data_IF_255234995815
#
_entry.id   IF_255234995815
#
_cell.length_a   1.000
_cell.length_b   1.000
_cell.length_c   1.000
_cell.angle_alpha   90.00
_cell.angle_beta   90.00
_cell.angle_gamma   90.00
#
_symmetry.space_group_name_H-M   'P 1'
#
loop_
_entity.id
_entity.type
_entity.pdbx_description
1 polymer ?
#
# COMPACT_ATOMS: atom_id res chain seq x y z
N UNK A 1 9.87 24.03 -0.26
CA UNK A 1 11.03 23.26 -0.93
C UNK A 1 10.58 22.31 -0.82
N UNK A 2 9.33 21.52 -1.45
CA UNK A 2 8.76 20.47 -1.80
C UNK A 2 10.21 19.20 -2.47
N UNK A 3 10.88 18.61 -1.45
CA UNK A 3 11.54 17.20 -2.42
C UNK A 3 10.35 16.50 -2.19
N UNK A 4 10.59 15.88 -3.49
CA UNK A 4 9.93 14.29 -3.69
C UNK A 4 10.94 13.70 -3.69
N UNK A 5 10.31 13.18 -2.50
CA UNK A 5 11.37 12.31 -1.34
C UNK A 5 11.53 11.06 -2.41
N UNK A 6 10.22 10.73 -2.42
CA UNK A 6 10.04 8.99 -3.92
C UNK A 6 9.83 9.58 -5.25
N UNK A 7 10.66 9.24 -6.29
CA UNK A 7 10.21 9.50 -7.43
C UNK A 7 9.31 8.66 -7.89
N UNK A 8 8.13 9.09 -7.96
CA UNK A 8 7.34 8.47 -8.93
C UNK A 8 7.40 9.42 -10.30
N UNK A 9 7.91 8.12 -11.74
CA UNK A 9 7.80 9.18 -12.58
C UNK A 9 6.24 9.04 -13.52
N UNK A 10 5.67 8.52 -13.27
CA UNK A 10 4.00 8.20 -13.27
C UNK A 10 2.95 8.09 -12.26
N UNK A 11 2.92 9.40 -11.78
CA UNK A 11 1.57 9.30 -10.34
C UNK A 11 0.46 9.31 -10.94
N UNK A 12 -0.22 8.83 -12.25
CA UNK A 12 -1.13 8.85 -12.93
C UNK A 12 -1.29 7.50 -13.46
N UNK A 13 0.02 6.50 -13.10
CA UNK A 13 -0.39 5.38 -13.92
C UNK A 13 -1.27 3.96 -13.18
N UNK A 14 -1.09 4.74 -11.66
CA UNK A 14 -1.80 3.42 -10.94
C UNK A 14 -3.33 3.73 -10.44
N UNK A 15 -3.57 4.96 -10.64
CA UNK A 15 -4.71 5.75 -10.06
C UNK A 15 -6.05 5.38 -10.92
N UNK A 16 -6.07 4.86 -11.90
CA UNK A 16 -7.55 4.16 -12.76
C UNK A 16 -8.12 2.88 -11.48
N UNK A 17 -7.25 2.40 -11.03
CA UNK A 17 -7.60 1.40 -9.38
C UNK A 17 -8.05 2.01 -8.35
N UNK A 18 -8.21 3.16 -8.27
CA UNK A 18 -9.00 4.01 -7.06
C UNK A 18 -9.60 3.51 -5.69
N UNK A 19 -8.34 2.60 -5.42
CA UNK A 19 -8.44 2.11 -3.57
C UNK A 19 -9.28 2.64 -3.15
N UNK A 20 -9.01 4.29 -2.99
CA UNK A 20 -9.05 5.34 -1.81
C UNK A 20 -10.66 5.72 -1.96
N UNK A 21 -10.79 5.47 -2.83
CA UNK A 21 -12.41 5.65 -3.28
C UNK A 21 -13.43 4.26 -2.51
N UNK A 22 -12.95 3.46 -2.93
CA UNK A 22 -13.37 2.07 -2.50
C UNK A 22 -13.45 2.53 -0.89
N UNK A 23 -12.78 2.28 -0.07
CA UNK A 23 -12.31 2.57 1.22
C UNK A 23 -13.55 3.93 1.91
N UNK A 24 -13.27 4.87 1.37
CA UNK A 24 -13.98 5.98 1.82
C UNK A 24 -15.64 5.89 1.80
N UNK A 25 -15.92 4.84 0.51
CA UNK A 25 -17.43 4.82 0.78
C UNK A 25 -17.63 3.57 2.19
N UNK A 26 -16.40 2.89 2.93
CA UNK A 26 -16.71 1.86 3.76
C UNK A 26 -16.68 3.42 5.02
N UNK A 27 -17.67 3.60 5.90
CA UNK A 27 -17.58 4.39 7.19
C UNK A 27 -17.90 2.91 8.17
N UNK A 28 -16.55 2.54 8.48
CA UNK A 28 -15.89 1.74 9.85
C UNK A 28 -15.09 0.62 9.01
N UNK A 29 -14.71 -0.22 10.20
CA UNK A 29 -14.16 -1.85 9.54
C UNK A 29 -14.82 -2.41 8.56
N UNK A 30 -14.32 -2.57 7.71
CA UNK A 30 -15.28 -3.23 6.78
C UNK A 30 -15.51 -4.58 6.96
N UNK A 31 -16.62 -4.91 6.31
CA UNK A 31 -17.26 -5.96 6.86
C UNK A 31 -16.78 -7.53 5.81
N UNK A 32 -17.05 -8.58 5.73
CA UNK A 32 -16.42 -9.52 4.78
C UNK A 32 -17.18 -9.33 2.93
N UNK A 33 -18.22 -8.96 2.79
CA UNK A 33 -18.23 -8.39 1.83
C UNK A 33 -17.82 -7.56 0.85
N UNK A 34 -17.45 -6.52 2.06
CA UNK A 34 -16.26 -4.98 1.70
C UNK A 34 -15.08 -5.55 0.95
N UNK A 35 -14.01 -6.57 2.17
CA UNK A 35 -12.87 -6.68 1.95
C UNK A 35 -13.07 -7.59 0.57
N UNK A 36 -14.21 -8.30 0.23
CA UNK A 36 -13.96 -8.99 -0.90
C UNK A 36 -14.13 -8.17 -1.94
N UNK A 37 -14.86 -6.73 -2.23
CA UNK A 37 -14.84 -6.20 -3.42
C UNK A 37 -13.48 -5.48 -3.09
N UNK A 38 -13.06 -5.06 -2.29
CA UNK A 38 -11.86 -4.21 -1.90
C UNK A 38 -10.72 -4.48 -1.89
N UNK A 39 -10.53 -5.60 -1.65
CA UNK A 39 -8.78 -6.87 -1.46
C UNK A 39 -8.05 -6.75 -2.86
N UNK A 40 -8.65 -7.28 -3.58
CA UNK A 40 -8.44 -7.47 -5.01
C UNK A 40 -8.38 -6.31 -5.59
N UNK A 41 -8.66 -4.80 -5.46
CA UNK A 41 -8.50 -3.55 -6.06
C UNK A 41 -7.43 -3.13 -5.40
N UNK A 42 -7.23 -3.07 -3.86
CA UNK A 42 -6.22 -2.97 -3.67
C UNK A 42 -4.97 -3.10 -3.39
N UNK A 43 -4.74 -4.53 -3.22
CA UNK A 43 -3.25 -4.89 -3.36
C UNK A 43 -2.94 -5.07 -4.86
N UNK A 44 -4.19 -5.12 -5.78
CA UNK A 44 -3.35 -4.36 -7.13
C UNK A 44 -3.32 -2.89 -7.01
N UNK A 45 -3.42 -2.17 -6.41
CA UNK A 45 -2.66 -0.62 -6.35
C UNK A 45 -1.63 -0.41 -5.87
N UNK A 46 -1.18 -1.25 -4.82
CA UNK A 46 -0.44 -1.49 -4.06
C UNK A 46 0.85 -2.17 -5.07
N UNK A 47 0.71 -3.25 -5.36
CA UNK A 47 1.55 -3.53 -6.78
C UNK A 47 2.13 -2.83 -7.58
N UNK A 48 1.26 -2.10 -8.43
CA UNK A 48 1.38 -1.18 -9.35
C UNK A 48 2.24 0.20 -8.99
N UNK A 49 1.62 0.88 -7.51
CA UNK A 49 2.73 1.41 -7.04
C UNK A 49 4.25 1.10 -7.20
N UNK A 50 4.29 0.19 -6.13
CA UNK A 50 5.78 -0.73 -6.45
C UNK A 50 6.25 -0.64 -7.36
N UNK A 51 5.78 -1.38 -8.39
CA UNK A 51 5.99 -1.15 -9.51
C UNK A 51 6.57 0.14 -10.23
N UNK A 52 5.63 0.99 -10.26
CA UNK A 52 5.92 1.85 -10.27
C UNK A 52 7.40 2.78 -9.66
N UNK A 53 7.43 2.57 -8.12
CA UNK A 53 8.67 3.31 -7.77
C UNK A 53 9.89 2.53 -7.88
N UNK A 54 9.94 1.21 -8.42
CA UNK A 54 10.92 0.43 -8.94
C UNK A 54 11.15 0.69 -10.44
N UNK A 55 10.49 1.07 -11.42
CA UNK A 55 11.02 1.60 -12.84
C UNK A 55 11.54 3.14 -12.77
N UNK A 56 11.58 3.59 -11.60
CA UNK A 56 11.70 5.11 -11.27
C UNK A 56 12.93 5.50 -10.70
N UNK A 57 13.36 4.17 -9.62
CA UNK A 57 14.16 4.60 -8.76
C UNK A 57 15.35 3.17 -9.41
N UNK A 58 14.81 2.83 -10.60
CA UNK A 58 15.83 1.75 -10.57
C UNK A 58 15.97 0.06 -9.35
N UNK A 59 15.56 0.95 -8.29
CA UNK A 59 15.46 0.04 -7.10
C UNK A 59 14.34 -0.63 -6.51
N UNK A 60 13.81 -1.49 -5.97
CA UNK A 60 12.39 -1.92 -5.27
C UNK A 60 11.99 -0.92 -4.08
N UNK A 61 10.94 -1.02 -3.77
CA UNK A 61 10.42 -0.18 -2.68
C UNK A 61 11.32 -1.12 -1.09
N UNK A 62 11.43 -2.21 -1.29
CA UNK A 62 11.99 -3.02 0.08
C UNK A 62 13.79 -2.68 0.16
N UNK A 63 14.64 -2.42 -1.32
CA UNK A 63 15.95 -1.54 -0.98
C UNK A 63 15.91 -0.28 -0.57
N UNK A 64 14.91 0.55 -1.21
CA UNK A 64 14.57 1.66 -0.37
C UNK A 64 14.18 1.57 0.76
N UNK A 65 13.72 1.35 1.25
CA UNK A 65 13.50 0.58 2.95
C UNK A 65 14.70 0.92 3.54
N UNK A 66 16.00 0.29 3.04
CA UNK A 66 17.13 0.25 3.65
C UNK A 66 18.25 1.30 3.14
N UNK A 67 18.06 2.26 2.64
CA UNK A 67 18.54 3.23 2.21
C UNK A 67 19.33 4.30 3.16
N UNK A 68 20.37 4.70 2.78
CA UNK A 68 21.58 5.48 3.95
C UNK A 68 20.45 6.44 4.07
N UNK A 69 19.95 7.10 3.34
CA UNK A 69 18.76 8.47 3.70
C UNK A 69 17.63 7.84 4.17
N UNK A 70 17.40 8.36 5.71
CA UNK A 70 16.17 8.32 6.35
C UNK A 70 15.32 8.38 6.48
N UNK A 71 15.37 9.46 5.39
CA UNK A 71 13.59 10.15 5.03
C UNK A 71 13.37 9.04 3.87
N UNK A 72 13.95 8.49 2.62
CA UNK A 72 13.43 7.68 1.88
C UNK A 72 13.40 6.14 2.75
N UNK A 73 14.41 5.84 3.29
CA UNK A 73 14.42 4.80 4.08
C UNK A 73 12.21 4.76 4.93
N UNK A 74 12.70 5.92 5.91
CA UNK A 74 11.16 5.72 6.03
C UNK A 74 9.74 5.86 5.49
N UNK A 75 9.88 6.40 4.92
CA UNK A 75 8.90 6.54 3.72
C UNK A 75 8.92 5.11 3.23
N UNK A 76 9.73 4.21 2.71
CA UNK A 76 9.58 3.18 2.23
C UNK A 76 9.25 2.27 3.21
N UNK A 77 9.70 2.07 4.22
CA UNK A 77 9.08 1.37 5.19
C UNK A 77 7.93 1.40 5.77
N UNK A 78 7.32 2.48 5.75
CA UNK A 78 5.36 3.01 6.29
C UNK A 78 4.90 2.51 4.77
N UNK A 79 5.37 2.85 3.46
CA UNK A 79 4.42 1.91 2.70
C UNK A 79 4.49 0.60 2.73
N UNK A 80 5.86 -0.32 2.88
CA UNK A 80 5.91 -1.72 3.11
C UNK A 80 5.10 -1.89 4.10
N UNK A 81 4.82 -1.27 5.16
CA UNK A 81 3.84 -1.80 6.52
C UNK A 81 2.54 -1.86 5.95
N UNK A 82 1.72 -1.14 5.27
CA UNK A 82 0.70 -0.20 4.69
C UNK A 82 0.63 -1.59 3.85
N UNK A 83 1.38 -2.06 3.10
CA UNK A 83 1.17 -3.29 2.21
C UNK A 83 0.82 -4.65 3.21
N UNK A 84 1.64 -4.70 3.82
CA UNK A 84 1.42 -5.56 4.61
C UNK A 84 0.35 -6.04 5.56
N UNK A 85 0.07 -4.58 5.82
CA UNK A 85 -1.59 -4.57 7.03
C UNK A 85 -2.81 -4.53 5.75
N UNK A 86 -2.58 -4.52 4.46
CA UNK A 86 -3.43 -4.71 3.90
C UNK A 86 -3.41 -6.15 2.89
N UNK A 87 -2.37 -6.79 2.95
CA UNK A 87 -2.56 -8.24 2.59
C UNK A 87 -2.84 -8.80 3.57
N UNK A 88 -2.39 -8.43 5.20
CA UNK A 88 -2.85 -9.27 6.60
C UNK A 88 -4.65 -9.02 6.57
N UNK A 89 -5.47 -7.63 6.17
CA UNK A 89 -6.53 -7.99 6.38
C UNK A 89 -7.20 -8.11 5.35
N UNK A 90 -6.95 -8.47 4.37
CA UNK A 90 -7.11 -9.35 3.20
C UNK A 90 -6.89 -11.18 3.14
N UNK A 91 -6.57 -11.50 3.70
CA UNK A 91 -5.99 -12.97 3.81
C UNK A 91 -7.14 -13.40 5.12
N UNK A 92 -8.21 -14.05 4.54
CA UNK A 92 -9.08 -15.04 5.42
C UNK A 92 -8.42 -15.84 6.82
N UNK A 93 -7.05 -16.33 6.44
CA UNK A 93 -6.47 -16.61 7.32
C UNK A 93 -5.49 -15.78 8.86
N UNK A 94 -5.32 -14.45 8.10
CA UNK A 94 -4.63 -13.78 9.41
C UNK A 94 -6.11 -13.10 10.40
N UNK A 95 -5.29 -12.90 11.84
CA UNK A 95 -5.81 -12.30 13.23
C UNK A 95 -6.62 -11.23 12.64
N UNK A 96 -5.89 -9.98 11.69
CA UNK A 96 -6.38 -8.82 11.50
C UNK A 96 -7.81 -8.85 10.78
N UNK A 97 -7.53 -10.16 9.48
CA UNK A 97 -9.16 -10.05 9.12
C UNK A 97 -10.14 -11.12 10.28
N UNK A 98 -9.60 -11.52 10.50
CA UNK A 98 -10.84 -12.10 11.92
C UNK A 98 -11.10 -11.57 12.43
N UNK A 99 -10.76 -9.87 13.05
CA UNK A 99 -11.01 -8.89 13.64
C UNK A 99 -10.30 -9.60 15.43
N UNK A 100 -9.53 -9.97 15.55
CA UNK A 100 -9.01 -11.13 16.33
C UNK A 100 -7.50 -10.28 17.00
N UNK A 101 -7.11 -8.93 15.97
CA UNK A 101 -6.49 -8.19 16.36
C UNK A 101 -6.16 -7.32 17.87
N UNK A 102 -5.50 -8.61 19.09
CA UNK A 102 -5.74 -7.48 20.49
C UNK A 102 -4.48 -6.57 19.97
N UNK A 103 -4.94 -5.16 20.25
CA UNK A 103 -4.50 -3.95 20.29
C UNK A 103 -3.92 -4.03 21.56
#
# INVERSE_FOLDING_TARGET
>A
CSANLLNFCNPEKCKALQPLKDLQDVQYLPDAEDLKRICPRFLKFLDCEFDNIKECNGVGIAELALSPNRTIAGISTLLLNIGSVAADACDENTALHRGKMCV
#
